data_IF_236918843328
#
_entry.id   IF_236918843328
#
_cell.length_a   1.000
_cell.length_b   1.000
_cell.length_c   1.000
_cell.angle_alpha   90.00
_cell.angle_beta   90.00
_cell.angle_gamma   90.00
#
_symmetry.space_group_name_H-M   'P 1'
#
loop_
_entity.id
_entity.type
_entity.pdbx_description
1 polymer ?
#
# COMPACT_ATOMS: atom_id res chain seq x y z
N UNK A 1 11.31 22.61 -4.03
CA UNK A 1 10.49 21.70 -4.90
C UNK A 1 9.47 21.31 -3.60
N UNK A 2 7.92 20.92 -3.96
CA UNK A 2 6.92 20.08 -3.11
C UNK A 2 7.48 18.89 -2.87
N UNK A 3 7.79 18.20 -1.91
CA UNK A 3 8.11 16.43 -1.29
C UNK A 3 6.59 16.25 -1.75
N UNK A 4 7.18 14.16 -2.18
CA UNK A 4 6.24 13.47 -2.10
C UNK A 4 6.42 12.97 -0.82
N UNK A 5 5.03 12.46 -0.65
CA UNK A 5 4.98 11.35 0.86
C UNK A 5 4.76 9.97 -0.08
N UNK A 6 5.05 8.91 0.86
CA UNK A 6 4.67 7.18 0.58
C UNK A 6 4.26 6.92 2.38
N UNK A 7 3.19 5.71 2.02
CA UNK A 7 2.69 5.28 3.14
C UNK A 7 2.08 4.16 2.14
N UNK A 8 2.10 2.46 3.45
CA UNK A 8 1.06 1.85 3.29
C UNK A 8 1.20 0.67 4.23
N UNK A 9 0.08 0.03 3.96
CA UNK A 9 0.29 -1.29 5.24
C UNK A 9 -0.64 -0.50 6.21
N UNK A 10 -1.39 0.03 6.59
CA UNK A 10 -2.54 0.78 7.19
C UNK A 10 -3.36 0.19 7.67
N UNK A 11 -3.52 -1.18 7.29
CA UNK A 11 -4.98 -2.35 7.77
C UNK A 11 -5.83 -1.18 8.54
N UNK A 12 -6.59 -0.40 7.68
CA UNK A 12 -7.61 -0.05 8.22
C UNK A 12 -9.01 -1.27 8.65
N UNK A 13 -9.53 -0.76 9.49
CA UNK A 13 -10.79 -1.79 9.89
C UNK A 13 -11.72 -0.89 10.72
N UNK A 14 -12.87 -1.30 11.01
CA UNK A 14 -14.01 -0.52 11.82
C UNK A 14 -13.52 -1.54 13.53
N UNK A 15 -12.43 -2.33 13.25
CA UNK A 15 -12.25 -2.58 15.10
C UNK A 15 -10.90 -2.30 15.35
N UNK A 16 -10.16 -1.42 14.56
CA UNK A 16 -8.59 -0.62 14.81
C UNK A 16 -9.32 0.80 14.44
N UNK A 17 -10.17 1.61 15.07
CA UNK A 17 -10.73 3.09 14.85
C UNK A 17 -9.82 4.14 14.85
N UNK A 18 -8.90 3.89 15.58
CA UNK A 18 -7.34 4.51 15.89
C UNK A 18 -6.68 4.59 14.77
N UNK A 19 -6.25 3.55 14.15
CA UNK A 19 -5.40 3.63 12.56
C UNK A 19 -6.22 4.50 11.62
N UNK A 20 -7.38 4.74 11.83
CA UNK A 20 -8.02 5.72 10.62
C UNK A 20 -8.14 6.76 11.44
N UNK A 21 -7.88 7.13 13.00
CA UNK A 21 -7.67 8.79 13.46
C UNK A 21 -6.45 9.15 12.88
N UNK A 22 -5.04 8.09 13.07
CA UNK A 22 -3.96 8.46 11.99
C UNK A 22 -4.01 8.50 11.02
N UNK A 23 -4.80 8.34 9.68
CA UNK A 23 -4.27 8.33 8.44
C UNK A 23 -5.43 10.22 8.15
N UNK A 24 -6.40 10.11 9.02
CA UNK A 24 -7.29 11.58 8.78
C UNK A 24 -6.42 12.81 9.69
N UNK A 25 -5.33 11.94 10.22
CA UNK A 25 -4.51 13.33 10.95
C UNK A 25 -3.37 13.85 9.67
N UNK A 26 -3.14 12.68 9.68
CA UNK A 26 -1.87 13.14 8.15
C UNK A 26 -2.74 13.40 6.90
N UNK A 27 -3.33 12.93 6.92
CA UNK A 27 -4.31 13.68 5.25
C UNK A 27 -4.35 15.04 5.70
N UNK A 28 -5.14 15.64 6.57
CA UNK A 28 -5.43 16.94 7.61
C UNK A 28 -4.20 17.99 7.81
N UNK A 29 -3.12 17.19 7.75
CA UNK A 29 -1.60 17.52 8.29
C UNK A 29 -1.53 18.89 6.78
N UNK A 30 -0.51 19.71 7.44
CA UNK A 30 0.04 20.74 6.21
C UNK A 30 0.90 20.20 5.30
N UNK A 31 1.84 19.11 6.04
CA UNK A 31 2.48 18.19 5.23
C UNK A 31 1.46 17.47 4.09
N UNK A 32 0.53 16.73 4.20
CA UNK A 32 -0.33 16.80 3.23
C UNK A 32 -0.80 17.33 2.12
N UNK A 33 -1.34 18.55 2.95
CA UNK A 33 -1.92 19.75 2.10
C UNK A 33 -0.64 20.46 1.03
N UNK A 34 0.44 20.35 1.15
CA UNK A 34 1.82 20.68 0.53
C UNK A 34 2.32 20.33 -0.19
N UNK A 35 1.87 18.64 -0.35
CA UNK A 35 2.45 17.53 -1.15
C UNK A 35 2.63 17.91 -2.19
N UNK A 36 3.48 17.57 -3.27
CA UNK A 36 3.40 17.47 -4.66
C UNK A 36 2.65 16.59 -5.21
N UNK A 37 2.90 15.13 -4.06
CA UNK A 37 2.06 13.61 -4.54
C UNK A 37 2.38 12.94 -2.94
N UNK A 38 0.99 12.10 -2.89
CA UNK A 38 0.91 10.90 -1.63
C UNK A 38 0.81 9.76 -2.71
N UNK A 39 1.67 8.87 -2.49
CA UNK A 39 1.61 7.28 -2.91
C UNK A 39 0.92 6.49 -1.83
N UNK A 40 0.14 5.70 -2.31
CA UNK A 40 -0.53 4.49 -1.32
C UNK A 40 -0.20 3.52 -1.69
N UNK A 41 1.19 2.79 -1.64
CA UNK A 41 1.31 1.68 -1.63
C UNK A 41 0.70 0.29 -1.10
N UNK A 42 -0.58 0.36 -1.12
CA UNK A 42 -1.35 -0.87 -0.99
C UNK A 42 -1.69 -0.89 0.71
N UNK A 43 -2.71 -2.36 0.92
CA UNK A 43 -2.96 -2.51 2.14
C UNK A 43 -3.40 -1.46 3.11
N UNK A 44 -4.15 -0.08 2.36
CA UNK A 44 -5.22 0.73 2.92
C UNK A 44 -6.20 0.35 3.96
N UNK A 45 -6.38 -0.55 3.37
CA UNK A 45 -7.77 -1.56 4.39
C UNK A 45 -7.37 -3.03 4.60
N UNK A 46 -7.97 -3.68 5.89
CA UNK A 46 -7.32 -4.94 5.90
C UNK A 46 -7.90 -6.26 5.19
N UNK A 47 -8.90 -5.66 5.16
CA UNK A 47 -9.47 -6.21 3.64
C UNK A 47 -10.20 -5.34 2.60
N UNK A 48 -10.31 -5.84 1.38
CA UNK A 48 -11.42 -4.87 0.50
C UNK A 48 -12.33 -6.19 -0.39
N UNK A 49 -13.81 -5.88 -0.23
CA UNK A 49 -14.31 -7.43 -1.44
C UNK A 49 -15.09 -6.59 -2.34
N UNK A 50 -14.50 -5.54 -2.89
CA UNK A 50 -15.64 -4.83 -3.70
C UNK A 50 -15.99 -3.37 -3.05
N UNK A 51 -15.90 -2.47 -4.84
CA UNK A 51 -16.48 -1.47 -4.40
C UNK A 51 -17.70 -0.87 -3.96
N UNK A 52 -19.04 -1.82 -4.01
CA UNK A 52 -20.05 -1.83 -3.92
C UNK A 52 -20.28 -1.85 -2.46
N UNK A 53 -18.83 -2.56 -1.86
CA UNK A 53 -19.09 -1.84 -0.16
C UNK A 53 -19.28 -0.40 0.60
N UNK A 54 -20.25 -0.09 0.87
CA UNK A 54 -19.98 1.59 1.25
C UNK A 54 -20.38 0.91 3.29
N UNK A 55 -19.64 1.43 3.97
CA UNK A 55 -19.45 1.89 4.85
C UNK A 55 -18.93 3.11 5.20
N UNK A 56 -19.46 3.29 6.98
CA UNK A 56 -18.78 4.96 7.20
C UNK A 56 -16.93 5.03 7.37
N UNK A 57 -16.06 4.12 7.42
CA UNK A 57 -14.80 3.66 7.27
C UNK A 57 -14.46 4.32 5.46
N UNK A 58 -15.38 3.56 5.05
CA UNK A 58 -14.63 3.20 3.07
C UNK A 58 -15.01 5.05 3.27
N UNK A 59 -16.22 5.54 3.33
CA UNK A 59 -16.85 6.55 2.75
C UNK A 59 -16.01 8.04 3.23
N UNK A 60 -15.68 7.97 4.82
CA UNK A 60 -14.87 8.90 5.56
C UNK A 60 -13.54 8.72 5.15
N UNK A 61 -12.95 7.76 4.91
CA UNK A 61 -11.41 7.29 3.98
C UNK A 61 -11.17 7.93 2.76
N UNK A 62 -12.59 7.76 1.63
CA UNK A 62 -12.33 7.89 0.39
C UNK A 62 -12.80 10.08 0.38
N UNK A 63 -13.19 10.49 1.18
CA UNK A 63 -13.83 12.05 1.21
C UNK A 63 -12.32 12.76 1.66
N UNK A 64 -11.73 12.23 2.92
CA UNK A 64 -10.29 12.83 3.16
C UNK A 64 -9.48 13.12 2.03
N UNK A 65 -9.34 11.86 1.79
CA UNK A 65 -8.29 11.54 0.45
C UNK A 65 -9.02 12.81 -0.70
N UNK A 66 -10.00 12.87 -1.16
CA UNK A 66 -10.49 13.16 -2.21
C UNK A 66 -10.38 15.18 -2.25
N UNK A 67 -10.24 15.35 -0.64
CA UNK A 67 -10.14 16.95 0.07
C UNK A 67 -8.29 17.36 -0.60
N UNK A 68 -7.68 16.29 -0.72
CA UNK A 68 -6.86 16.49 -0.60
C UNK A 68 -6.21 17.02 -2.22
N UNK A 69 -7.02 15.81 -3.21
CA UNK A 69 -6.97 15.40 -4.31
C UNK A 69 -7.60 17.02 -5.11
N UNK A 70 -8.56 17.36 -4.57
CA UNK A 70 -9.22 18.58 -5.27
C UNK A 70 -8.53 20.06 -4.98
N UNK A 71 -8.06 19.99 -3.69
CA UNK A 71 -6.68 21.50 -3.56
C UNK A 71 -5.63 21.25 -4.80
N UNK A 72 -5.42 19.87 -5.48
CA UNK A 72 -4.26 19.52 -6.41
C UNK A 72 -3.25 18.75 -6.13
N UNK A 73 -3.42 18.29 -4.70
CA UNK A 73 -2.23 17.55 -4.27
C UNK A 73 -2.31 15.58 -5.14
N UNK A 74 -1.56 15.43 -5.76
CA UNK A 74 -1.86 14.15 -6.64
C UNK A 74 -1.66 13.15 -5.70
N UNK A 75 -2.85 12.20 -5.73
CA UNK A 75 -2.92 11.16 -5.19
C UNK A 75 -3.01 9.76 -5.92
N UNK A 76 -1.73 9.08 -5.66
CA UNK A 76 -1.51 7.58 -6.41
C UNK A 76 -1.88 6.44 -5.32
N UNK A 77 -2.23 5.59 -5.99
CA UNK A 77 -2.70 4.06 -5.06
C UNK A 77 -2.05 2.83 -5.89
N UNK A 78 -1.63 2.21 -5.43
CA UNK A 78 -0.69 0.88 -5.87
C UNK A 78 -1.58 -0.15 -5.12
N UNK A 79 -2.23 -1.37 -5.75
CA UNK A 79 -3.31 -2.34 -4.59
C UNK A 79 -2.31 -3.07 -3.93
N UNK A 80 -2.13 -3.40 -2.92
CA UNK A 80 -1.97 -4.37 -1.92
C UNK A 80 -2.64 -5.72 -2.22
N UNK A 81 -2.10 -6.65 -1.45
CA UNK A 81 -2.41 -8.05 -0.98
C UNK A 81 -4.14 -8.16 -0.74
N UNK A 82 -4.19 -7.34 0.26
CA UNK A 82 -5.38 -7.53 1.14
C UNK A 82 -6.72 -6.11 0.78
N UNK A 83 -6.19 -5.89 -0.47
CA UNK A 83 -7.22 -4.62 -1.17
C UNK A 83 -7.11 -4.53 -2.97
N UNK A 84 -6.68 -5.47 -3.44
CA UNK A 84 -6.53 -6.27 -4.75
C UNK A 84 -7.46 -6.10 -5.24
N UNK A 85 -8.99 -6.08 -4.72
CA UNK A 85 -10.23 -5.61 -5.39
C UNK A 85 -10.78 -4.17 -5.60
N UNK A 86 -9.77 -3.41 -4.77
CA UNK A 86 -10.11 -1.82 -4.72
C UNK A 86 -10.04 -1.58 -6.65
N UNK A 87 -11.50 -1.24 -7.25
CA UNK A 87 -11.76 -0.78 -8.16
C UNK A 87 -11.29 0.56 -8.72
N UNK A 88 -11.89 1.48 -10.02
CA UNK A 88 -11.65 2.46 -10.67
C UNK A 88 -12.55 3.51 -9.62
N UNK A 89 -13.89 2.67 -9.16
CA UNK A 89 -14.80 3.34 -8.61
C UNK A 89 -14.62 3.66 -7.43
N UNK A 90 -14.14 2.91 -6.69
CA UNK A 90 -13.23 4.06 -5.12
C UNK A 90 -12.41 4.69 -5.34
N UNK A 91 -11.13 4.36 -6.35
CA UNK A 91 -10.25 5.27 -6.88
C UNK A 91 -10.98 6.71 -6.77
N UNK A 92 -11.81 6.86 -8.18
CA UNK A 92 -12.63 8.09 -8.54
C UNK A 92 -13.34 8.83 -7.31
N UNK A 93 -13.82 7.97 -6.52
CA UNK A 93 -14.69 8.50 -5.57
C UNK A 93 -13.42 9.45 -4.30
N UNK A 94 -12.42 9.04 -4.48
CA UNK A 94 -11.49 9.21 -3.54
C UNK A 94 -10.36 10.26 -4.33
N UNK A 95 -10.70 10.71 -5.36
CA UNK A 95 -9.83 11.14 -6.06
C UNK A 95 -8.11 11.03 -6.49
N UNK A 96 -8.26 9.70 -6.34
CA UNK A 96 -6.78 8.69 -6.54
C UNK A 96 -6.83 8.68 -8.00
N UNK A 97 -5.67 8.45 -8.74
CA UNK A 97 -5.07 7.57 -9.65
C UNK A 97 -4.56 6.06 -9.32
N UNK A 98 -5.19 5.07 -10.13
CA UNK A 98 -5.11 3.50 -9.97
C UNK A 98 -3.70 3.32 -11.08
N UNK A 99 -2.26 2.63 -9.80
CA UNK A 99 -1.38 2.31 -10.84
C UNK A 99 -1.12 0.70 -11.23
N UNK A 100 -0.57 0.23 -11.73
CA UNK A 100 -0.06 -0.32 -12.29
C UNK A 100 0.85 -1.58 -10.82
N UNK A 101 1.08 -2.80 -10.57
CA UNK A 101 2.26 -3.59 -9.45
C UNK A 101 3.33 -2.45 -10.09
N UNK A 102 3.49 -2.38 -10.68
CA UNK A 102 4.98 -1.51 -10.81
C UNK A 102 4.94 -0.23 -11.45
N UNK A 103 5.45 0.65 -10.80
CA UNK A 103 5.82 1.76 -11.38
C UNK A 103 7.28 2.53 -11.12
N UNK A 104 7.49 3.09 -12.65
CA UNK A 104 9.18 4.03 -12.06
C UNK A 104 8.50 5.81 -12.58
N UNK A 105 9.28 6.25 -11.09
CA UNK A 105 8.84 7.93 -10.71
C UNK A 105 10.17 8.43 -11.15
N UNK A 106 10.27 9.46 -11.43
CA UNK A 106 11.19 10.25 -11.73
C UNK A 106 11.17 11.14 -10.48
N UNK A 107 12.00 11.43 -9.34
CA UNK A 107 11.77 11.67 -8.16
C UNK A 107 13.06 12.41 -7.78
N UNK A 108 13.14 13.64 -7.97
CA UNK A 108 14.18 15.00 -7.94
C UNK A 108 15.48 14.38 -8.33
N UNK A 109 15.27 13.36 -9.64
CA UNK A 109 16.24 13.50 -10.62
C UNK A 109 17.10 11.63 -10.45
N UNK A 110 16.16 11.26 -9.38
CA UNK A 110 16.59 9.57 -8.90
C UNK A 110 15.37 8.61 -9.05
N UNK A 111 15.27 7.95 -10.05
CA UNK A 111 14.47 6.98 -10.95
C UNK A 111 14.07 5.63 -9.70
N UNK A 112 13.15 5.90 -8.99
CA UNK A 112 12.17 5.49 -8.06
C UNK A 112 11.69 4.25 -8.46
N UNK A 113 11.67 3.00 -8.49
CA UNK A 113 10.65 1.98 -8.50
C UNK A 113 9.72 2.15 -7.60
N UNK A 114 8.46 1.78 -7.45
CA UNK A 114 7.43 1.66 -6.59
C UNK A 114 6.70 0.54 -6.86
N UNK A 115 6.11 -0.46 -5.79
CA UNK A 115 5.21 -0.91 -5.53
C UNK A 115 4.74 -1.67 -4.47
N UNK A 116 3.93 -2.42 -4.00
CA UNK A 116 3.23 -2.52 -2.84
C UNK A 116 4.80 -3.44 -1.96
N UNK A 117 5.03 -4.77 -2.77
CA UNK A 117 6.06 -5.51 -2.21
C UNK A 117 5.98 -7.26 -2.22
N UNK A 118 4.41 -7.42 -2.35
CA UNK A 118 4.07 -9.10 -1.99
C UNK A 118 4.62 -9.42 -3.52
N UNK A 119 4.91 -8.93 -4.57
CA UNK A 119 5.23 -9.22 -5.72
C UNK A 119 6.75 -10.16 -5.47
N UNK A 120 7.48 -9.26 -4.65
CA UNK A 120 8.98 -9.73 -4.27
C UNK A 120 8.90 -10.55 -3.63
N UNK A 121 7.92 -10.94 -2.63
CA UNK A 121 8.15 -12.09 -2.14
C UNK A 121 8.28 -13.78 -2.76
N UNK A 122 8.93 -14.14 -3.29
CA UNK A 122 8.74 -15.05 -3.96
C UNK A 122 9.18 -16.39 -3.85
N UNK A 123 10.04 -16.28 -2.42
CA UNK A 123 10.23 -17.65 -1.62
C UNK A 123 9.05 -18.06 -0.87
N UNK A 124 7.80 -17.41 -0.56
CA UNK A 124 6.47 -17.54 -0.37
C UNK A 124 5.79 -18.15 -1.83
N UNK A 125 6.26 -19.65 -1.82
CA UNK A 125 5.67 -19.94 -2.90
C UNK A 125 3.71 -20.51 -2.88
N UNK A 126 3.64 -20.55 -1.85
CA UNK A 126 2.17 -20.34 -1.22
C UNK A 126 1.65 -19.41 -1.38
N UNK A 127 1.87 -18.11 -0.83
CA UNK A 127 1.28 -16.99 -0.88
C UNK A 127 1.33 -16.81 -2.88
N UNK A 128 2.50 -17.19 -3.46
CA UNK A 128 2.35 -16.75 -5.27
C UNK A 128 1.54 -17.51 -5.82
N UNK A 129 1.07 -18.74 -5.27
CA UNK A 129 0.37 -19.63 -6.09
C UNK A 129 -1.21 -18.92 -5.78
N UNK A 130 -1.44 -18.87 -4.32
CA UNK A 130 -2.98 -18.26 -4.35
C UNK A 130 -2.71 -16.65 -4.69
N UNK A 131 -2.28 -15.98 -4.87
CA UNK A 131 -2.23 -14.23 -5.85
C UNK A 131 -2.38 -15.03 -7.36
N UNK A 132 -1.63 -15.57 -8.13
CA UNK A 132 -2.07 -15.90 -9.28
C UNK A 132 -3.11 -16.40 -9.61
N UNK A 133 -4.32 -17.55 -8.26
CA UNK A 133 -5.45 -17.67 -8.63
C UNK A 133 -6.18 -16.12 -8.28
N UNK A 134 -6.23 -15.58 -7.54
CA UNK A 134 -6.91 -14.37 -6.63
C UNK A 134 -7.22 -13.33 -7.97
N UNK A 135 -5.64 -13.19 -8.73
CA UNK A 135 -5.78 -12.17 -9.53
C UNK A 135 -6.37 -12.39 -10.88
N UNK A 136 -6.98 -13.48 -11.41
CA UNK A 136 -7.57 -14.13 -12.50
C UNK A 136 -9.01 -13.14 -12.83
N UNK A 137 -9.24 -12.63 -13.73
CA UNK A 137 -10.04 -11.76 -14.10
C UNK A 137 -11.41 -12.10 -13.94
N UNK A 138 -11.22 -13.44 -14.13
CA UNK A 138 -13.13 -14.07 -14.11
C UNK A 138 -13.10 -14.26 -13.12
N UNK A 139 -11.97 -14.90 -12.39
CA UNK A 139 -12.41 -15.18 -10.92
C UNK A 139 -12.76 -13.98 -9.94
N UNK A 140 -12.27 -12.95 -10.25
CA UNK A 140 -12.47 -11.72 -9.05
C UNK A 140 -14.00 -11.18 -9.73
N UNK A 141 -14.69 -10.97 -11.10
CA UNK A 141 -15.47 -11.09 -11.51
C UNK A 141 -17.08 -11.89 -10.95
N UNK A 142 -16.40 -13.39 -10.67
CA UNK A 142 -17.28 -14.12 -10.42
C UNK A 142 -17.71 -14.11 -8.77
N UNK A 143 -16.45 -13.71 -7.77
CA UNK A 143 -16.55 -13.14 -6.90
C UNK A 143 -17.43 -11.95 -6.73
N UNK A 144 -17.31 -11.39 -7.50
CA UNK A 144 -17.88 -9.68 -7.37
C UNK A 144 -19.52 -9.84 -7.27
N UNK A 145 -19.88 -10.74 -8.11
CA UNK A 145 -21.33 -11.08 -8.56
C UNK A 145 -22.31 -11.76 -6.85
N UNK A 146 -21.07 -12.26 -6.13
CA UNK A 146 -21.46 -13.03 -4.79
C UNK A 146 -22.10 -11.58 -3.85
N UNK A 147 -23.21 -12.08 -3.06
CA UNK A 147 -23.26 -10.86 -2.26
C UNK A 147 -22.62 -10.67 -1.39
N UNK A 148 -22.24 -9.27 -0.80
CA UNK A 148 -21.84 -8.60 -0.18
C UNK A 148 -20.78 -9.31 1.05
N UNK A 149 -22.24 -10.04 1.84
CA UNK A 149 -22.09 -10.83 2.83
C UNK A 149 -21.58 -12.26 3.11
N UNK A 150 -21.34 -12.64 1.56
CA UNK A 150 -20.84 -14.03 1.31
C UNK A 150 -19.23 -13.61 1.29
N UNK A 151 -19.46 -12.33 0.37
CA UNK A 151 -17.55 -12.03 -0.14
C UNK A 151 -16.94 -11.57 1.32
N UNK A 152 -17.62 -10.72 2.11
CA UNK A 152 -17.09 -10.81 3.55
C UNK A 152 -16.90 -11.87 4.68
N UNK A 153 -17.58 -12.53 4.63
CA UNK A 153 -17.59 -14.41 5.09
C UNK A 153 -16.46 -14.71 4.73
N UNK A 154 -16.22 -14.92 2.97
CA UNK A 154 -14.87 -15.39 2.48
C UNK A 154 -13.44 -14.71 2.98
N UNK A 155 -13.67 -13.27 2.75
CA UNK A 155 -12.39 -12.94 2.99
C UNK A 155 -12.15 -13.03 4.24
N UNK A 156 -13.12 -12.94 5.55
CA UNK A 156 -12.69 -13.11 6.52
C UNK A 156 -12.30 -14.62 6.84
N UNK A 157 -12.70 -15.39 6.70
CA UNK A 157 -12.19 -16.91 6.35
C UNK A 157 -10.36 -17.11 5.97
N UNK A 158 -10.31 -16.73 4.79
CA UNK A 158 -9.21 -16.67 4.26
C UNK A 158 -8.28 -15.76 4.76
N UNK A 159 -8.68 -14.64 5.54
CA UNK A 159 -7.81 -13.96 6.28
C UNK A 159 -7.09 -14.78 7.91
N UNK A 160 -8.63 -15.06 8.39
CA UNK A 160 -7.88 -16.45 9.36
C UNK A 160 -7.23 -17.40 9.79
N UNK A 161 -7.17 -18.18 8.04
CA UNK A 161 -6.24 -18.78 7.31
C UNK A 161 -4.95 -18.37 7.59
N UNK A 162 -4.73 -17.32 6.61
CA UNK A 162 -3.57 -16.78 6.28
C UNK A 162 -3.16 -15.77 7.66
N UNK A 163 -3.38 -16.15 8.73
CA UNK A 163 -3.07 -15.27 10.16
C UNK A 163 -2.32 -16.18 10.58
N UNK A 164 -3.13 -17.64 10.70
CA UNK A 164 -2.24 -18.78 11.20
C UNK A 164 -0.91 -19.52 10.40
N UNK A 165 -1.17 -19.38 9.21
CA UNK A 165 0.06 -19.68 8.34
C UNK A 165 1.24 -19.03 8.92
N UNK A 166 0.68 -17.49 9.08
CA UNK A 166 1.85 -16.87 9.15
C UNK A 166 2.63 -16.89 10.27
N UNK A 167 1.65 -17.22 11.51
CA UNK A 167 2.53 -17.58 12.49
C UNK A 167 3.37 -18.64 12.71
N UNK A 168 3.85 -19.75 11.89
CA UNK A 168 4.27 -20.86 10.96
C UNK A 168 5.23 -20.61 10.51
N UNK A 169 5.45 -19.86 9.81
CA UNK A 169 6.42 -19.49 7.87
C UNK A 169 7.37 -18.75 8.88
N UNK A 170 8.66 -18.90 8.47
CA UNK A 170 9.86 -18.86 8.54
C UNK A 170 10.03 -16.93 8.08
N UNK A 171 10.18 -16.27 8.80
CA UNK A 171 10.47 -14.88 8.40
C UNK A 171 11.05 -14.97 7.44
N UNK A 172 12.28 -15.50 6.93
CA UNK A 172 12.71 -15.27 5.69
C UNK A 172 12.21 -15.51 4.55
N UNK A 173 11.08 -16.63 5.00
CA UNK A 173 10.24 -16.78 3.66
C UNK A 173 9.66 -15.97 2.80
N UNK A 174 9.00 -14.84 4.44
CA UNK A 174 7.91 -13.81 3.92
C UNK A 174 8.85 -12.58 3.56
N UNK A 175 9.55 -12.74 3.25
CA UNK A 175 10.36 -11.69 3.17
C UNK A 175 10.72 -11.33 1.84
N UNK A 176 11.38 -10.03 1.25
CA UNK A 176 11.42 -9.91 -0.40
C UNK A 176 12.84 -10.97 -0.55
N UNK A 177 12.74 -11.38 -1.52
CA UNK A 177 13.67 -11.98 -2.39
C UNK A 177 14.82 -11.67 -2.50
N UNK A 178 15.75 -11.06 -2.56
CA UNK A 178 17.39 -10.26 -2.45
C UNK A 178 17.29 -10.42 -3.80
N UNK A 179 17.78 -11.28 -4.67
CA UNK A 179 18.46 -11.54 -6.20
C UNK A 179 16.98 -11.33 -6.66
N UNK A 180 16.04 -11.58 -6.64
CA UNK A 180 14.28 -11.02 -7.84
C UNK A 180 14.67 -9.84 -7.44
N UNK A 181 14.54 -9.09 -6.34
CA UNK A 181 14.74 -7.98 -5.94
C UNK A 181 15.68 -7.22 -6.72
N UNK A 182 16.44 -7.24 -6.86
CA UNK A 182 17.91 -6.71 -7.60
C UNK A 182 17.66 -6.93 -8.87
N UNK A 183 17.54 -8.06 -9.51
CA UNK A 183 16.66 -7.97 -10.64
C UNK A 183 15.75 -6.53 -10.96
N UNK A 184 15.11 -6.57 -10.55
CA UNK A 184 13.19 -6.32 -11.11
C UNK A 184 14.01 -4.76 -10.91
N UNK A 185 14.51 -4.57 -10.03
CA UNK A 185 15.62 -2.59 -10.01
C UNK A 185 16.30 -2.43 -11.25
N UNK A 186 17.04 -3.28 -11.44
CA UNK A 186 17.75 -2.95 -12.63
C UNK A 186 16.45 -3.27 -13.95
N UNK A 187 16.21 -4.04 -13.93
CA UNK A 187 15.36 -4.44 -15.41
C UNK A 187 14.52 -2.77 -15.83
N UNK A 188 13.66 -1.97 -14.23
CA UNK A 188 13.16 -1.32 -14.62
C UNK A 188 14.18 -0.26 -14.46
N UNK A 189 15.33 -0.18 -14.84
CA UNK A 189 16.50 0.91 -14.77
C UNK A 189 16.29 1.74 -13.81
N UNK A 190 15.97 1.23 -12.49
CA UNK A 190 15.66 2.26 -11.01
C UNK A 190 16.86 2.30 -10.53
N UNK A 191 17.83 3.31 -9.20
CA UNK A 191 18.16 3.43 -8.50
C UNK A 191 18.19 3.42 -7.30
N UNK A 192 16.31 3.76 -7.25
CA UNK A 192 15.92 3.25 -5.60
C UNK A 192 14.47 2.40 -5.86
N UNK A 193 14.17 1.97 -5.00
CA UNK A 193 12.81 1.02 -4.55
C UNK A 193 11.95 1.36 -3.44
N UNK A 194 11.28 1.74 -3.62
CA UNK A 194 10.16 2.04 -2.45
C UNK A 194 8.96 1.22 -2.36
N UNK A 195 9.00 0.29 -1.28
CA UNK A 195 7.75 -0.89 -0.93
C UNK A 195 7.20 -1.08 -0.04
N UNK A 196 6.24 -1.47 0.28
CA UNK A 196 5.88 -1.90 1.99
C UNK A 196 5.67 -3.62 2.00
N UNK A 197 4.31 -3.91 2.47
CA UNK A 197 3.89 -5.31 2.84
C UNK A 197 5.25 -6.18 3.70
N UNK A 198 6.10 -6.03 3.66
CA UNK A 198 7.12 -6.91 4.82
C UNK A 198 7.13 -6.40 6.63
N UNK A 199 6.69 -5.18 6.65
CA UNK A 199 6.29 -4.55 7.91
C UNK A 199 7.81 -4.05 8.68
N UNK A 200 9.23 -4.10 7.35
CA UNK A 200 10.20 -3.99 8.15
C UNK A 200 11.22 -2.66 7.98
N UNK A 201 10.35 -1.88 8.56
CA UNK A 201 10.37 -0.68 7.80
C UNK A 201 11.98 -0.27 8.26
N UNK A 202 12.70 0.38 7.14
CA UNK A 202 14.12 0.42 7.00
C UNK A 202 14.83 0.95 5.41
N UNK A 203 15.37 2.04 5.98
CA UNK A 203 16.58 2.44 4.20
C UNK A 203 17.60 1.39 4.10
N UNK A 204 17.40 0.79 3.39
CA UNK A 204 18.79 -0.24 2.58
C UNK A 204 19.48 0.15 1.81
N UNK A 205 21.28 0.33 2.11
CA UNK A 205 21.54 0.24 0.97
C UNK A 205 22.31 -1.17 0.66
N UNK A 206 21.29 -1.46 -0.87
CA UNK A 206 22.26 -2.32 -1.49
C UNK A 206 22.90 -2.29 -2.74
N UNK A 207 23.71 -3.29 -2.81
CA UNK A 207 24.97 -3.27 -3.95
C UNK A 207 24.03 -2.56 -5.15
N UNK A 208 24.21 -1.96 -5.77
CA UNK A 208 23.86 -0.26 -6.71
C UNK A 208 22.41 0.05 -6.75
N UNK A 209 21.83 0.09 -5.55
CA UNK A 209 20.39 0.79 -5.38
C UNK A 209 20.10 0.82 -3.67
N UNK A 210 18.99 2.09 -3.59
CA UNK A 210 18.89 1.71 -2.35
C UNK A 210 17.46 1.46 -1.85
N UNK A 211 16.85 0.59 -1.00
CA UNK A 211 15.36 -0.12 -0.86
C UNK A 211 14.68 0.29 0.03
N UNK A 212 13.97 0.79 0.15
CA UNK A 212 13.20 1.89 1.23
C UNK A 212 12.15 0.91 1.24
N UNK A 213 11.69 0.33 2.85
CA UNK A 213 10.66 -0.93 3.34
C UNK A 213 9.96 0.51 4.46
N UNK A 214 8.61 0.77 3.89
CA UNK A 214 7.68 1.23 4.59
C UNK A 214 6.59 0.24 5.71
N UNK A 215 7.17 1.59 7.28
CA UNK A 215 5.90 -0.14 8.08
C UNK A 215 4.60 0.16 7.97
N UNK A 216 4.38 -0.74 8.75
CA UNK A 216 2.97 -0.84 9.09
C UNK A 216 2.26 0.36 10.33
N UNK A 217 1.19 0.33 10.38
CA UNK A 217 0.86 1.71 11.19
C UNK A 217 0.31 0.82 12.83
N UNK A 218 0.60 1.40 13.74
CA UNK A 218 -0.23 0.57 14.77
C UNK A 218 0.13 1.72 15.89
N UNK A 219 -0.99 1.61 17.10
CA UNK A 219 -0.91 2.74 18.01
C UNK A 219 -0.77 3.88 17.93
N UNK A 220 0.35 4.89 18.37
CA UNK A 220 0.26 6.58 17.84
C UNK A 220 1.48 6.43 16.83
N UNK A 221 2.22 5.27 15.94
CA UNK A 221 2.43 5.49 15.08
C UNK A 221 2.24 5.29 13.50
N UNK A 222 2.55 5.87 12.62
CA UNK A 222 2.54 6.04 11.19
C UNK A 222 3.60 5.93 10.55
N UNK A 223 3.77 4.79 9.88
CA UNK A 223 4.95 5.17 9.17
C UNK A 223 4.96 5.92 7.93
N UNK A 224 5.48 7.13 7.82
CA UNK A 224 5.23 7.83 6.37
C UNK A 224 7.01 8.46 5.89
N UNK A 225 6.98 8.18 4.51
CA UNK A 225 8.36 8.31 3.89
C UNK A 225 7.57 10.03 2.83
N UNK A 226 9.23 10.74 3.50
CA UNK A 226 9.09 12.12 2.72
C UNK A 226 10.38 11.98 1.98
N UNK A 227 9.86 12.10 0.93
CA UNK A 227 11.26 12.40 -0.40
C UNK A 227 11.00 13.34 -1.12
N UNK A 228 12.21 14.56 -0.52
CA UNK A 228 12.45 15.57 -1.62
C UNK A 228 13.65 15.65 -2.28
N UNK A 229 14.10 17.07 -2.44
CA UNK A 229 15.15 17.70 -2.84
C UNK A 229 16.76 17.09 -2.37
N UNK A 230 16.00 17.15 -0.94
CA UNK A 230 17.50 16.30 -0.06
C UNK A 230 17.52 15.04 0.11
N UNK A 231 16.78 14.22 -0.06
CA UNK A 231 16.81 12.98 -0.23
C UNK A 231 15.18 12.21 0.48
N UNK A 232 15.28 10.91 1.17
CA UNK A 232 14.11 10.38 1.88
C UNK A 232 14.45 10.01 3.00
N UNK A 233 13.41 10.68 3.75
CA UNK A 233 13.37 10.08 5.08
C UNK A 233 12.24 9.86 5.99
N UNK A 234 12.05 9.07 6.89
CA UNK A 234 10.72 8.91 7.60
C UNK A 234 10.43 10.10 8.65
N UNK A 235 9.17 10.59 8.60
CA UNK A 235 8.90 11.26 9.30
C UNK A 235 7.56 11.36 10.01
N UNK A 236 8.02 12.00 11.94
CA UNK A 236 7.15 12.08 12.99
C UNK A 236 5.67 12.70 11.86
N UNK A 237 4.69 11.69 12.47
CA UNK A 237 3.07 11.72 12.51
C UNK A 237 3.05 13.72 13.30
N UNK A 238 2.85 14.38 12.70
CA UNK A 238 2.47 15.85 13.47
C UNK A 238 1.73 15.77 14.70
N UNK A 239 2.15 16.04 16.10
CA UNK A 239 1.19 16.23 16.96
C UNK A 239 0.29 18.07 16.80
N UNK A 240 -0.61 18.08 17.21
CA UNK A 240 -1.64 18.48 17.00
C UNK A 240 -1.92 18.61 18.94
#
# INVERSE_FOLDING_TARGET
>A
MKPAYFISDLHLSEKQPELTALLLRFLRSSAAGQARAIYILGDLFDFWVGDDEVSELNTSVAREIRKLSDKGVAVFFVRGNRDFLIGQDFCRQAGMTLLPDYSVLDLFGCKTLICHGDTLCTDDRAYQRFRKIVHRKRLQKLFLMLPLKWRTRLATKIRRVSKMEKQVKPADIMDVNAAFTARQVRAFGAERLIHGHTHREHIHHENGFTRIVLGDWHNDYASILRVDGDGAVFVPLEKY
#
